data_IF_779687494125
#
_entry.id   IF_779687494125
#
_cell.length_a   1.000
_cell.length_b   1.000
_cell.length_c   1.000
_cell.angle_alpha   90.00
_cell.angle_beta   90.00
_cell.angle_gamma   90.00
#
_symmetry.space_group_name_H-M   'P 1'
#
loop_
_entity.id
_entity.type
_entity.pdbx_description
1 polymer ?
#
# COMPACT_ATOMS: atom_id res chain seq x y z
N UNK A 1 33.10 -29.35 41.73
CA UNK A 1 31.61 -29.63 42.10
C UNK A 1 31.41 -28.27 41.64
N UNK A 2 31.29 -27.69 40.39
CA UNK A 2 30.55 -26.37 39.62
C UNK A 2 30.19 -26.59 38.33
N UNK A 3 28.80 -27.43 39.00
CA UNK A 3 27.65 -27.29 37.31
C UNK A 3 27.48 -26.05 36.62
N UNK A 4 27.71 -25.41 35.78
CA UNK A 4 27.15 -24.36 34.43
C UNK A 4 25.82 -23.97 35.13
N UNK A 5 25.13 -23.11 34.65
CA UNK A 5 23.80 -22.41 34.75
C UNK A 5 23.45 -22.97 33.58
N UNK A 6 22.25 -23.51 33.36
CA UNK A 6 21.43 -22.82 31.74
C UNK A 6 21.62 -21.63 31.25
N UNK A 7 21.79 -21.47 29.75
CA UNK A 7 21.14 -20.16 29.18
C UNK A 7 20.54 -19.70 28.95
N UNK A 8 20.32 -17.91 29.44
CA UNK A 8 19.31 -17.47 29.29
C UNK A 8 18.12 -17.46 28.55
N UNK A 9 17.32 -17.61 29.39
CA UNK A 9 15.64 -17.27 29.10
C UNK A 9 15.21 -16.06 27.86
N UNK A 10 15.11 -16.61 26.69
CA UNK A 10 14.81 -15.21 25.52
C UNK A 10 13.69 -14.64 26.32
N UNK A 11 13.74 -13.74 27.10
CA UNK A 11 12.38 -13.16 27.40
C UNK A 11 11.50 -13.03 26.40
N UNK A 12 10.11 -13.14 26.27
CA UNK A 12 9.25 -12.84 25.20
C UNK A 12 9.12 -11.45 25.26
N UNK A 13 9.72 -10.37 23.96
CA UNK A 13 10.22 -8.87 23.40
C UNK A 13 8.70 -8.61 23.46
N UNK A 14 8.66 -7.66 24.20
CA UNK A 14 7.27 -7.03 24.98
C UNK A 14 7.01 -6.25 23.25
N UNK A 15 6.85 -6.75 22.02
CA UNK A 15 6.74 -5.62 20.97
C UNK A 15 5.38 -4.90 20.94
N UNK A 16 4.00 -5.54 21.73
CA UNK A 16 3.27 -4.70 21.58
C UNK A 16 3.44 -2.90 21.95
N UNK A 17 4.12 -2.93 23.18
CA UNK A 17 4.17 -1.21 23.27
C UNK A 17 4.70 -0.72 22.44
N UNK A 18 5.53 -1.00 21.14
CA UNK A 18 6.31 -0.37 20.45
C UNK A 18 5.44 -0.45 19.43
N UNK A 19 4.50 -1.35 18.58
CA UNK A 19 3.39 -1.12 17.94
C UNK A 19 2.75 -0.78 18.16
N UNK A 20 1.75 -0.65 19.62
CA UNK A 20 0.98 0.40 19.55
C UNK A 20 0.97 1.80 19.00
N UNK A 21 2.35 2.00 19.71
CA UNK A 21 2.65 3.95 19.72
C UNK A 21 3.13 3.55 17.65
N UNK A 22 4.26 2.89 17.59
CA UNK A 22 4.03 3.37 15.96
C UNK A 22 2.63 3.38 15.15
N UNK A 23 1.49 2.92 15.79
CA UNK A 23 0.34 2.75 14.67
C UNK A 23 -0.57 3.90 15.54
N UNK A 24 -0.69 4.19 16.02
CA UNK A 24 -0.62 5.91 16.97
C UNK A 24 -0.35 6.95 16.59
N UNK A 25 1.09 6.97 16.17
CA UNK A 25 1.75 7.75 15.65
C UNK A 25 1.66 7.76 13.44
N UNK A 26 1.38 7.02 13.26
CA UNK A 26 1.57 6.63 11.75
C UNK A 26 0.08 7.47 11.83
N UNK A 27 -1.38 7.05 12.40
CA UNK A 27 -2.59 6.81 12.20
C UNK A 27 -2.69 8.71 12.34
N UNK A 28 -1.81 9.17 13.29
CA UNK A 28 -2.18 10.80 13.52
C UNK A 28 -1.77 11.15 12.32
N UNK A 29 -0.71 10.98 11.72
CA UNK A 29 0.11 11.56 11.03
C UNK A 29 -0.95 11.31 9.14
N UNK A 30 -1.01 9.53 9.58
CA UNK A 30 -2.57 9.99 8.13
C UNK A 30 -3.51 10.64 8.29
N UNK A 31 -4.18 11.16 9.70
CA UNK A 31 -5.26 12.06 9.82
C UNK A 31 -5.35 13.33 9.53
N UNK A 32 -3.84 13.51 9.71
CA UNK A 32 -3.64 15.28 9.44
C UNK A 32 -3.34 15.19 8.07
N UNK A 33 -2.83 14.38 7.61
CA UNK A 33 -2.45 14.12 6.21
C UNK A 33 -3.99 14.40 4.93
N UNK A 34 -4.47 13.14 5.67
CA UNK A 34 -6.02 13.55 4.91
C UNK A 34 -6.99 14.65 5.04
N UNK A 35 -7.22 15.15 6.05
CA UNK A 35 -7.50 16.59 6.58
C UNK A 35 -6.77 18.03 5.45
N UNK A 36 -5.43 17.62 5.61
CA UNK A 36 -4.69 18.70 4.60
C UNK A 36 -4.99 18.53 3.52
N UNK A 37 -5.63 17.35 2.99
CA UNK A 37 -5.74 17.09 1.30
C UNK A 37 -7.01 17.55 0.91
N UNK A 38 -7.76 18.31 1.85
CA UNK A 38 -9.27 18.82 1.74
C UNK A 38 -8.43 20.39 1.22
N UNK A 39 -7.86 20.86 1.39
CA UNK A 39 -7.01 22.22 0.67
C UNK A 39 -7.45 22.04 -0.28
N UNK A 40 -7.14 21.30 -1.38
CA UNK A 40 -7.11 21.61 -2.68
C UNK A 40 -8.82 21.89 -3.12
N UNK A 41 -10.18 20.90 -2.65
CA UNK A 41 -11.56 21.33 -2.84
C UNK A 41 -12.07 22.69 -2.14
N UNK A 42 -11.48 22.55 -1.29
CA UNK A 42 -11.71 23.86 -0.44
C UNK A 42 -11.30 25.21 -1.21
N UNK A 43 -9.92 25.03 -1.39
CA UNK A 43 -9.63 26.21 -2.44
C UNK A 43 -9.77 26.48 -3.77
N UNK A 44 -10.72 25.28 -4.39
CA UNK A 44 -11.33 25.04 -5.35
C UNK A 44 -13.09 25.79 -5.10
N UNK A 45 -13.57 25.73 -3.89
CA UNK A 45 -15.02 26.02 -3.64
C UNK A 45 -14.47 27.74 -3.80
N UNK A 46 -13.94 27.95 -2.41
CA UNK A 46 -13.69 29.32 -2.33
C UNK A 46 -13.81 30.43 -3.25
N UNK A 47 -12.10 29.83 -4.46
CA UNK A 47 -11.77 30.18 -5.86
C UNK A 47 -13.46 30.46 -6.35
N UNK A 48 -13.81 29.41 -7.07
CA UNK A 48 -14.96 29.48 -7.85
C UNK A 48 -16.63 30.71 -7.19
N UNK A 49 -16.42 30.12 -6.00
CA UNK A 49 -17.88 30.54 -5.58
C UNK A 49 -17.71 32.01 -4.84
N UNK A 50 -16.56 32.58 -4.27
CA UNK A 50 -15.95 33.62 -3.83
C UNK A 50 -15.23 34.42 -4.33
N UNK A 51 -14.13 34.07 -4.68
CA UNK A 51 -12.86 35.29 -5.76
C UNK A 51 -13.53 35.76 -6.69
N UNK A 52 -14.35 34.46 -7.90
CA UNK A 52 -14.64 35.02 -9.02
C UNK A 52 -15.84 35.98 -8.95
N UNK A 53 -17.03 35.53 -8.64
CA UNK A 53 -17.98 36.55 -8.04
C UNK A 53 -17.53 37.95 -7.46
N UNK A 54 -16.34 38.01 -6.70
CA UNK A 54 -16.71 39.38 -5.97
C UNK A 54 -15.07 39.97 -6.70
N UNK A 55 -14.56 39.51 -7.78
CA UNK A 55 -13.14 39.71 -8.29
C UNK A 55 -12.36 40.27 -7.23
N UNK A 56 -11.83 39.98 -5.94
CA UNK A 56 -10.74 40.35 -5.38
C UNK A 56 -9.56 39.58 -5.08
N UNK A 57 -8.99 40.09 -6.22
CA UNK A 57 -7.55 40.00 -6.27
C UNK A 57 -6.80 39.68 -4.86
N UNK A 58 -7.18 40.80 -3.81
CA UNK A 58 -6.56 40.28 -2.62
C UNK A 58 -6.81 39.17 -1.50
N UNK A 59 -8.47 38.59 -1.73
CA UNK A 59 -8.68 37.54 -0.99
C UNK A 59 -8.38 36.30 -2.08
N UNK A 60 -7.79 36.55 -3.32
CA UNK A 60 -7.01 35.56 -4.11
C UNK A 60 -5.90 35.12 -3.42
N UNK A 61 -4.84 36.62 -3.65
CA UNK A 61 -3.89 36.34 -2.74
C UNK A 61 -3.43 35.42 -2.00
N UNK A 62 -4.39 36.28 -0.45
CA UNK A 62 -4.26 34.97 0.34
C UNK A 62 -5.08 33.71 0.79
N UNK A 63 -5.77 33.56 -0.57
CA UNK A 63 -6.13 31.87 -0.48
C UNK A 63 -5.29 31.00 -0.66
N UNK A 64 -4.28 32.09 -1.46
CA UNK A 64 -3.68 31.02 -2.46
C UNK A 64 -1.97 30.65 -1.88
N UNK A 65 -1.73 32.19 -0.81
CA UNK A 65 -0.82 31.88 -0.11
C UNK A 65 -1.31 30.63 1.29
N UNK A 66 -1.73 30.62 1.60
CA UNK A 66 -2.90 29.69 2.56
C UNK A 66 -2.81 28.65 2.02
N UNK A 67 -2.99 28.49 0.69
CA UNK A 67 -2.88 27.17 -0.01
C UNK A 67 -1.54 26.18 -0.35
N UNK A 68 -0.91 27.31 -0.47
CA UNK A 68 0.67 26.87 -0.83
C UNK A 68 1.24 26.67 0.19
N UNK A 69 1.03 27.28 1.43
CA UNK A 69 1.64 26.64 2.89
C UNK A 69 1.42 25.92 3.27
N UNK A 70 -0.12 25.28 3.27
CA UNK A 70 -0.67 24.28 3.24
C UNK A 70 -0.04 22.83 2.93
N UNK A 71 0.25 22.94 1.32
CA UNK A 71 0.36 22.36 0.65
C UNK A 71 2.16 21.48 0.83
N UNK A 72 3.12 22.74 1.03
CA UNK A 72 4.12 22.78 1.64
C UNK A 72 4.04 22.05 2.52
N UNK A 73 3.30 21.74 4.00
CA UNK A 73 3.20 21.63 5.49
C UNK A 73 2.48 19.92 4.65
N UNK A 74 1.57 19.73 3.91
CA UNK A 74 1.34 18.49 3.36
C UNK A 74 2.80 17.34 3.19
N UNK A 75 3.67 18.07 2.40
CA UNK A 75 4.52 17.32 1.85
C UNK A 75 5.39 17.42 2.72
N UNK A 76 5.46 18.04 3.96
CA UNK A 76 6.65 17.97 5.02
C UNK A 76 5.97 16.68 5.73
N UNK A 77 4.70 16.25 6.06
CA UNK A 77 4.37 15.65 6.98
C UNK A 77 4.48 14.56 6.26
N UNK A 78 3.78 13.79 5.50
CA UNK A 78 4.11 12.91 3.85
C UNK A 78 5.76 12.62 4.41
N UNK A 79 6.38 13.66 4.07
CA UNK A 79 7.95 13.21 4.46
C UNK A 79 8.45 12.40 5.78
N UNK A 80 7.81 13.05 6.50
CA UNK A 80 7.88 12.64 8.02
C UNK A 80 7.18 11.57 8.24
N UNK A 81 5.97 11.20 7.63
CA UNK A 81 5.56 10.08 7.96
C UNK A 81 6.29 9.09 7.21
N UNK A 82 6.80 9.13 6.44
CA UNK A 82 7.77 7.94 5.17
C UNK A 82 8.99 8.02 6.25
N UNK A 83 9.91 8.77 6.52
CA UNK A 83 11.11 8.29 7.56
C UNK A 83 10.17 7.94 8.57
N UNK A 84 9.26 8.35 9.48
CA UNK A 84 9.06 7.29 10.71
C UNK A 84 8.78 6.06 10.59
N UNK A 85 8.19 5.67 9.70
CA UNK A 85 8.12 4.10 8.59
C UNK A 85 9.27 3.27 8.58
N UNK A 86 9.98 4.12 7.84
CA UNK A 86 11.50 3.24 8.18
C UNK A 86 11.86 2.88 8.66
N UNK A 87 11.71 3.75 10.07
CA UNK A 87 12.92 3.83 11.61
C UNK A 87 12.08 2.52 12.10
N UNK A 88 11.07 2.59 11.88
CA UNK A 88 9.79 1.70 12.63
C UNK A 88 10.19 0.23 12.19
N UNK A 89 10.51 -0.14 10.78
CA UNK A 89 10.58 -1.19 10.13
C UNK A 89 12.93 -1.59 10.18
N UNK A 90 13.32 -0.67 10.97
CA UNK A 90 14.32 -0.90 11.04
C UNK A 90 14.67 -1.67 13.13
N UNK A 91 14.03 -0.65 13.70
CA UNK A 91 13.55 -0.88 14.77
C UNK A 91 13.33 -2.65 15.24
N UNK A 92 12.38 -3.01 14.15
CA UNK A 92 11.73 -4.24 14.02
C UNK A 92 12.96 -5.14 13.53
N UNK A 93 13.58 -4.69 12.61
CA UNK A 93 14.73 -5.45 12.32
C UNK A 93 15.70 -5.82 13.07
N UNK A 94 15.86 -4.66 13.81
CA UNK A 94 17.44 -5.15 14.95
C UNK A 94 16.58 -5.60 16.48
N UNK A 95 14.99 -5.76 16.65
CA UNK A 95 14.74 -6.50 18.08
C UNK A 95 14.15 -7.99 17.68
N UNK A 96 14.38 -8.38 16.60
CA UNK A 96 13.84 -9.75 16.07
C UNK A 96 14.83 -10.20 15.06
N UNK A 97 15.81 -9.41 14.33
CA UNK A 97 16.86 -10.10 13.73
C UNK A 97 17.78 -10.77 14.61
N UNK A 98 18.23 -10.72 15.90
CA UNK A 98 18.95 -11.99 16.83
C UNK A 98 18.41 -12.97 16.71
N UNK A 99 16.88 -12.77 17.12
CA UNK A 99 15.90 -13.96 17.07
C UNK A 99 15.80 -15.05 16.25
N UNK A 100 15.63 -14.12 15.12
CA UNK A 100 14.98 -15.25 13.88
C UNK A 100 16.52 -15.28 13.45
N UNK A 101 17.75 -14.69 13.44
CA UNK A 101 19.14 -15.24 13.20
C UNK A 101 19.35 -16.49 14.18
N UNK A 102 19.06 -16.48 15.54
CA UNK A 102 18.84 -17.53 16.27
C UNK A 102 18.44 -18.85 15.56
N UNK A 103 16.88 -18.66 15.16
CA UNK A 103 15.73 -19.87 14.54
C UNK A 103 16.62 -20.29 13.29
N UNK A 104 16.66 -19.31 12.61
CA UNK A 104 17.81 -19.87 10.97
C UNK A 104 18.99 -20.64 11.23
N UNK A 105 19.44 -20.79 12.63
CA UNK A 105 20.66 -21.40 12.36
C UNK A 105 19.97 -23.30 13.11
N UNK A 106 18.91 -23.11 13.29
CA UNK A 106 17.89 -24.30 13.94
C UNK A 106 17.30 -25.26 13.42
N UNK A 107 16.48 -24.39 12.61
CA UNK A 107 15.72 -25.47 11.34
C UNK A 107 16.29 -24.50 10.08
N UNK A 108 16.65 -25.66 8.99
CA UNK A 108 17.35 -25.76 7.91
C UNK A 108 16.13 -25.63 7.03
N UNK A 109 15.08 -26.45 7.66
CA UNK A 109 14.63 -27.28 6.43
C UNK A 109 13.08 -26.76 5.63
N UNK A 110 12.75 -25.41 6.22
CA UNK A 110 11.85 -24.39 6.33
C UNK A 110 12.36 -23.11 5.19
N UNK A 111 11.05 -22.08 5.09
CA UNK A 111 11.22 -21.19 4.12
C UNK A 111 12.09 -20.14 5.79
N UNK A 112 13.28 -19.53 4.76
CA UNK A 112 14.30 -18.62 5.53
C UNK A 112 13.35 -17.73 5.81
N UNK A 113 14.01 -17.86 7.79
CA UNK A 113 13.08 -16.89 8.85
C UNK A 113 13.48 -15.26 8.46
N UNK A 114 14.69 -15.64 7.98
CA UNK A 114 15.44 -14.27 7.60
C UNK A 114 14.87 -13.06 6.06
N UNK A 115 14.06 -14.33 5.13
CA UNK A 115 13.69 -13.62 4.10
C UNK A 115 11.86 -13.35 4.59
N UNK A 116 11.88 -14.17 5.81
CA UNK A 116 10.48 -13.18 6.03
C UNK A 116 10.58 -12.42 6.82
N UNK A 117 11.48 -11.90 7.38
CA UNK A 117 11.84 -10.94 8.72
C UNK A 117 11.70 -9.71 7.12
N UNK A 118 12.44 -10.22 6.40
CA UNK A 118 12.86 -9.38 5.23
C UNK A 118 11.95 -8.36 4.02
N UNK A 119 11.03 -9.53 4.22
CA UNK A 119 9.46 -9.50 3.59
C UNK A 119 8.47 -8.55 4.38
N UNK A 120 8.52 -8.43 5.80
CA UNK A 120 7.69 -8.31 6.66
C UNK A 120 8.91 -6.57 7.06
N UNK A 121 9.49 -6.57 6.60
CA UNK A 121 10.24 -5.19 7.14
C UNK A 121 10.11 -4.46 5.76
N UNK A 122 9.90 -4.88 4.67
CA UNK A 122 9.52 -4.50 3.15
C UNK A 122 8.41 -4.11 3.06
N UNK A 123 6.82 -4.79 3.02
CA UNK A 123 5.75 -4.18 3.36
C UNK A 123 5.70 -3.34 4.33
N UNK A 124 6.02 -3.09 5.37
CA UNK A 124 6.00 -2.11 6.37
C UNK A 124 6.78 -0.74 5.94
N UNK A 125 7.69 -0.99 5.17
CA UNK A 125 8.44 0.33 4.34
C UNK A 125 7.46 0.68 3.38
N UNK A 126 6.56 -0.05 2.85
CA UNK A 126 5.66 -0.13 1.50
C UNK A 126 4.63 1.17 1.41
N UNK A 127 4.36 1.52 0.41
CA UNK A 127 3.06 2.49 0.38
C UNK A 127 1.98 2.15 0.66
N UNK A 128 1.89 0.53 1.03
CA UNK A 128 0.83 -0.34 0.87
C UNK A 128 -0.07 0.07 2.20
N UNK A 129 1.39 0.68 3.47
CA UNK A 129 1.01 0.28 4.90
C UNK A 129 0.30 1.58 4.78
N UNK A 130 0.87 2.84 4.29
CA UNK A 130 0.15 3.93 4.24
C UNK A 130 -1.57 4.09 3.76
N UNK A 131 -1.71 3.19 2.72
CA UNK A 131 -3.14 3.22 1.91
C UNK A 131 -4.00 2.48 3.04
N UNK A 132 -3.60 1.45 3.94
CA UNK A 132 -4.24 0.64 5.00
C UNK A 132 -4.56 1.71 5.94
N UNK A 133 -3.20 3.02 6.52
CA UNK A 133 -3.99 3.85 7.61
C UNK A 133 -5.16 4.69 6.52
N UNK A 134 -5.00 5.15 5.57
CA UNK A 134 -6.05 6.31 4.75
C UNK A 134 -7.28 5.18 4.46
N UNK A 135 -7.37 3.99 5.04
CA UNK A 135 -8.60 3.27 4.13
C UNK A 135 -9.80 3.54 5.10
N UNK A 136 -9.81 4.07 6.69
CA UNK A 136 -10.87 4.17 7.63
C UNK A 136 -11.04 5.69 7.07
N UNK A 137 -10.68 6.42 6.51
CA UNK A 137 -11.18 7.72 5.75
C UNK A 137 -11.84 8.03 4.59
N UNK A 138 -11.75 6.75 3.82
CA UNK A 138 -12.70 6.72 2.78
C UNK A 138 -14.35 6.73 2.76
N UNK A 139 -14.85 6.33 4.25
CA UNK A 139 -16.12 6.36 4.40
C UNK A 139 -16.80 8.13 5.32
N UNK A 140 -15.20 8.66 5.57
CA UNK A 140 -15.58 10.35 6.05
C UNK A 140 -15.51 11.16 4.60
N UNK A 141 -14.64 10.91 3.16
CA UNK A 141 -14.92 11.29 2.17
C UNK A 141 -15.86 11.39 1.33
N UNK A 142 -16.93 9.89 1.45
CA UNK A 142 -17.93 9.38 1.21
C UNK A 142 -19.02 10.62 2.06
N UNK A 143 -19.19 10.37 3.38
CA UNK A 143 -20.15 11.17 3.98
C UNK A 143 -20.01 12.47 3.68
N UNK A 144 -18.69 13.00 3.40
CA UNK A 144 -18.55 14.26 2.66
C UNK A 144 -18.96 14.71 1.23
N UNK A 145 -19.45 13.72 0.67
CA UNK A 145 -19.77 13.64 -1.09
C UNK A 145 -21.33 13.63 -0.78
N UNK A 146 -21.94 12.58 -0.13
CA UNK A 146 -23.10 13.01 0.97
C UNK A 146 -24.22 14.41 1.11
N UNK A 147 -23.17 15.29 1.75
CA UNK A 147 -23.56 16.31 2.21
C UNK A 147 -22.93 17.43 0.68
N UNK A 148 -22.43 16.98 -0.05
CA UNK A 148 -22.35 17.87 -1.16
C UNK A 148 -23.64 17.55 -1.70
N UNK A 149 -24.16 16.63 -2.65
CA UNK A 149 -25.08 15.74 -3.35
C UNK A 149 -25.47 14.49 -2.95
N UNK A 150 -26.82 14.25 -2.66
CA UNK A 150 -26.46 12.55 -2.97
C UNK A 150 -26.81 12.02 -3.92
N UNK A 151 -26.78 12.52 -5.17
CA UNK A 151 -26.45 11.88 -6.17
C UNK A 151 -25.19 11.37 -6.70
N UNK A 152 -24.72 12.04 -5.95
CA UNK A 152 -22.55 11.78 -6.76
C UNK A 152 -21.97 10.95 -5.45
N UNK A 153 -22.81 11.09 -4.01
CA UNK A 153 -22.52 9.91 -3.25
C UNK A 153 -22.83 8.72 -4.02
N UNK A 154 -24.35 8.10 -4.53
CA UNK A 154 -24.66 7.31 -5.08
C UNK A 154 -23.99 6.78 -5.90
N UNK A 155 -23.52 7.45 -6.92
CA UNK A 155 -22.72 7.32 -8.06
C UNK A 155 -21.24 6.55 -7.58
N UNK A 156 -20.35 7.24 -6.56
CA UNK A 156 -19.54 7.00 -6.05
C UNK A 156 -19.52 5.81 -5.46
N UNK A 157 -20.16 5.06 -4.57
CA UNK A 157 -21.01 4.63 -3.73
C UNK A 157 -20.74 2.93 -4.47
N UNK A 158 -21.44 3.66 -5.41
CA UNK A 158 -21.52 1.99 -6.70
C UNK A 158 -20.39 1.94 -7.37
N UNK A 159 -19.84 2.87 -8.12
CA UNK A 159 -18.16 2.71 -8.72
C UNK A 159 -17.51 2.12 -7.32
N UNK A 160 -17.31 2.29 -6.27
CA UNK A 160 -16.25 2.02 -5.30
C UNK A 160 -16.76 0.61 -4.89
N UNK A 161 -18.22 0.28 -5.15
CA UNK A 161 -19.11 -1.01 -4.57
C UNK A 161 -17.85 -2.43 -6.11
N UNK A 162 -18.14 -1.19 -7.16
CA UNK A 162 -17.39 -2.06 -8.13
C UNK A 162 -16.01 -2.52 -8.65
N UNK A 163 -15.74 -1.57 -7.98
CA UNK A 163 -13.75 -1.53 -7.77
C UNK A 163 -12.76 -2.77 -6.92
N UNK A 164 -13.93 -2.60 -5.75
CA UNK A 164 -14.21 -3.97 -4.57
C UNK A 164 -14.41 -5.37 -4.84
N UNK A 165 -15.03 -5.06 -5.94
CA UNK A 165 -15.39 -6.74 -7.00
C UNK A 165 -14.55 -7.09 -7.93
N UNK A 166 -13.88 -5.93 -8.23
CA UNK A 166 -12.71 -6.11 -9.28
C UNK A 166 -11.29 -6.73 -8.50
N UNK A 167 -11.21 -6.07 -7.58
CA UNK A 167 -10.56 -6.41 -6.22
C UNK A 167 -10.52 -7.75 -5.85
N UNK A 168 -11.77 -8.34 -5.71
CA UNK A 168 -12.03 -9.83 -5.00
C UNK A 168 -11.44 -10.56 -5.64
N UNK A 169 -12.05 -10.08 -6.81
CA UNK A 169 -12.05 -11.03 -8.55
C UNK A 169 -10.57 -11.17 -8.46
N UNK A 170 -9.98 -10.46 -8.59
CA UNK A 170 -8.64 -10.34 -8.64
C UNK A 170 -7.66 -11.32 -7.97
N UNK A 171 -8.35 -10.89 -6.64
CA UNK A 171 -7.55 -11.88 -5.57
C UNK A 171 -7.62 -13.53 -5.57
N UNK A 172 -9.08 -13.48 -6.20
CA UNK A 172 -9.70 -14.80 -6.08
C UNK A 172 -8.90 -15.41 -7.84
N UNK A 173 -8.73 -14.99 -8.42
CA UNK A 173 -8.30 -15.41 -9.68
C UNK A 173 -6.39 -15.99 -9.60
N UNK A 174 -6.36 -15.07 -8.80
CA UNK A 174 -4.42 -14.97 -8.58
C UNK A 174 -3.68 -16.06 -7.52
N UNK A 175 -4.90 -16.08 -6.11
CA UNK A 175 -4.45 -16.26 -5.13
C UNK A 175 -3.49 -17.45 -5.14
N UNK A 176 -4.57 -18.57 -5.55
CA UNK A 176 -3.91 -20.03 -5.89
C UNK A 176 -2.48 -19.75 -6.59
N UNK A 177 -2.63 -18.83 -7.86
CA UNK A 177 -0.95 -19.10 -8.46
C UNK A 177 -0.10 -18.43 -7.88
N UNK A 178 -0.42 -17.47 -6.91
CA UNK A 178 0.93 -17.01 -6.26
C UNK A 178 1.48 -18.24 -4.91
N UNK A 179 0.17 -18.77 -4.61
CA UNK A 179 0.71 -19.81 -3.31
C UNK A 179 1.67 -20.73 -3.54
N UNK A 180 1.15 -21.11 -4.78
CA UNK A 180 2.12 -22.38 -5.82
C UNK A 180 2.86 -21.67 -6.34
N UNK A 181 3.59 -20.54 -6.91
CA UNK A 181 4.83 -19.98 -7.59
C UNK A 181 5.51 -19.60 -5.81
N UNK A 182 5.09 -19.01 -4.71
CA UNK A 182 5.90 -18.84 -3.79
C UNK A 182 6.40 -20.19 -3.14
N UNK A 183 5.77 -21.15 -2.83
CA UNK A 183 6.08 -22.72 -2.98
C UNK A 183 7.46 -23.40 -3.63
N UNK A 184 7.02 -23.12 -5.23
CA UNK A 184 7.99 -23.62 -6.05
C UNK A 184 9.88 -22.63 -5.82
N UNK A 185 9.43 -21.71 -5.66
CA UNK A 185 10.47 -20.82 -5.46
C UNK A 185 11.24 -21.10 -4.29
N UNK A 186 10.37 -21.40 -3.29
CA UNK A 186 11.13 -22.30 -2.01
C UNK A 186 11.86 -23.55 -2.41
N UNK A 187 11.28 -24.03 -3.23
CA UNK A 187 12.08 -25.09 -3.73
C UNK A 187 13.38 -25.16 -4.40
N UNK A 188 12.99 -23.93 -5.01
CA UNK A 188 14.41 -23.94 -5.99
C UNK A 188 15.14 -23.05 -5.27
N UNK A 189 15.35 -22.60 -4.27
CA UNK A 189 16.16 -21.67 -3.35
C UNK A 189 16.59 -23.09 -2.29
N UNK A 190 15.63 -24.12 -2.36
CA UNK A 190 16.19 -25.30 -1.19
C UNK A 190 17.10 -26.40 -2.34
N UNK A 191 16.82 -26.82 -3.51
CA UNK A 191 17.84 -26.94 -4.00
C UNK A 191 19.31 -26.12 -4.56
N UNK A 192 18.96 -25.07 -4.65
CA UNK A 192 20.53 -24.31 -4.88
C UNK A 192 21.36 -24.17 -3.54
N UNK A 193 20.71 -24.17 -2.33
CA UNK A 193 21.49 -24.73 -1.01
C UNK A 193 22.05 -25.83 -1.47
N UNK A 194 21.50 -26.85 -1.53
CA UNK A 194 22.14 -28.63 -1.44
C UNK A 194 23.02 -28.34 -2.50
N UNK A 195 23.00 -28.13 -3.66
CA UNK A 195 23.91 -27.82 -4.60
C UNK A 195 25.56 -27.01 -4.11
N UNK A 196 25.03 -26.27 -3.41
CA UNK A 196 26.45 -25.52 -2.84
C UNK A 196 26.53 -25.93 -2.07
N UNK A 197 26.24 -26.71 -0.52
CA UNK A 197 27.09 -27.44 -0.35
C UNK A 197 27.91 -28.50 -0.80
N UNK A 198 27.16 -28.89 -1.79
CA UNK A 198 28.08 -30.50 -2.53
C UNK A 198 28.88 -29.82 -3.75
N UNK A 199 29.46 -28.28 -4.20
CA UNK A 199 29.49 -28.33 -5.00
C UNK A 199 31.33 -28.66 -5.47
N UNK A 200 32.12 -28.50 -4.81
CA UNK A 200 33.16 -30.06 -5.02
C UNK A 200 33.31 -31.24 -5.35
N UNK A 201 31.93 -32.07 -5.31
CA UNK A 201 31.34 -33.23 -5.33
C UNK A 201 30.64 -33.41 -6.72
N UNK A 202 30.07 -32.55 -6.86
CA UNK A 202 29.06 -32.27 -8.27
C UNK A 202 30.43 -31.74 -9.39
N UNK A 203 31.30 -30.65 -8.79
CA UNK A 203 32.35 -30.51 -10.49
C UNK A 203 33.68 -31.81 -10.10
N UNK A 204 33.47 -32.68 -9.08
CA UNK A 204 34.27 -33.63 -9.33
C UNK A 204 33.89 -34.98 -9.88
N UNK A 205 32.33 -34.99 -9.90
CA UNK A 205 31.60 -35.87 -10.71
C UNK A 205 31.11 -35.41 -11.78
N UNK A 206 31.68 -34.09 -12.22
CA UNK A 206 31.19 -33.52 -13.42
C UNK A 206 29.64 -33.15 -14.00
N UNK A 207 28.63 -33.41 -12.50
CA UNK A 207 27.55 -33.24 -12.76
C UNK A 207 26.79 -31.85 -12.81
N UNK A 208 27.52 -30.39 -13.27
CA UNK A 208 27.27 -29.19 -12.21
C UNK A 208 25.94 -29.27 -14.03
N UNK A 209 26.05 -29.97 -14.87
CA UNK A 209 24.69 -29.07 -16.12
C UNK A 209 23.63 -30.49 -15.76
N UNK A 210 24.00 -31.42 -15.15
CA UNK A 210 23.19 -31.83 -14.44
C UNK A 210 22.18 -31.13 -13.30
N UNK A 211 22.69 -30.79 -12.20
CA UNK A 211 22.08 -30.24 -11.50
C UNK A 211 21.74 -28.67 -11.76
N UNK A 212 21.98 -27.81 -12.47
CA UNK A 212 21.65 -26.41 -13.16
C UNK A 212 20.37 -27.13 -13.80
N UNK A 213 20.44 -28.12 -14.84
CA UNK A 213 19.11 -28.24 -15.24
C UNK A 213 18.01 -28.72 -14.46
N UNK A 214 18.43 -29.49 -13.41
CA UNK A 214 17.31 -30.18 -11.68
C UNK A 214 17.07 -28.81 -11.32
N UNK A 215 17.72 -27.65 -11.09
CA UNK A 215 17.45 -26.51 -10.22
C UNK A 215 16.67 -25.46 -11.21
N UNK A 216 16.90 -25.78 -12.47
CA UNK A 216 16.24 -24.79 -13.62
C UNK A 216 14.41 -25.15 -14.10
N UNK A 217 14.77 -26.25 -13.71
CA UNK A 217 13.34 -27.14 -13.98
C UNK A 217 12.48 -26.13 -12.59
N UNK A 218 12.42 -26.39 -11.21
CA UNK A 218 11.88 -25.46 -10.50
C UNK A 218 11.90 -24.55 -10.56
N UNK A 219 12.80 -23.20 -10.87
CA UNK A 219 13.07 -22.25 -11.47
C UNK A 219 11.51 -21.61 -12.17
N UNK A 220 12.07 -23.06 -13.62
CA UNK A 220 10.91 -22.34 -14.55
C UNK A 220 9.67 -22.46 -14.58
N UNK A 221 8.93 -23.52 -13.19
CA UNK A 221 7.92 -23.69 -12.77
C UNK A 221 7.28 -22.46 -12.20
N UNK A 222 8.04 -21.72 -11.14
CA UNK A 222 7.70 -21.00 -10.64
C UNK A 222 7.56 -19.55 -11.00
N UNK A 223 8.62 -19.42 -12.06
CA UNK A 223 8.30 -18.42 -13.62
C UNK A 223 7.29 -18.34 -14.11
N UNK A 224 6.80 -19.32 -14.32
CA UNK A 224 5.09 -19.89 -15.54
C UNK A 224 3.82 -19.36 -14.41
N UNK A 225 3.84 -19.87 -13.33
CA UNK A 225 3.08 -19.43 -12.64
C UNK A 225 3.76 -17.69 -11.84
N UNK A 226 4.48 -17.24 -11.24
CA UNK A 226 4.49 -15.87 -11.17
C UNK A 226 4.03 -15.16 -12.17
N UNK A 227 4.71 -15.25 -14.12
CA UNK A 227 4.06 -14.64 -15.47
C UNK A 227 2.37 -14.95 -15.30
N UNK A 228 1.75 -15.76 -15.37
CA UNK A 228 0.70 -16.13 -14.81
C UNK A 228 -0.09 -15.30 -13.74
N UNK A 229 0.20 -15.03 -12.98
CA UNK A 229 -0.24 -14.13 -11.77
C UNK A 229 0.43 -12.73 -12.20
N UNK A 230 1.10 -12.53 -12.37
CA UNK A 230 1.48 -10.81 -12.89
C UNK A 230 1.13 -10.48 -13.78
N UNK A 231 0.57 -11.17 -15.27
CA UNK A 231 0.26 -11.14 -16.03
C UNK A 231 -1.90 -10.69 -15.77
N UNK A 232 -2.22 -11.69 -14.96
CA UNK A 232 -3.25 -11.39 -14.52
C UNK A 232 -3.63 -10.23 -13.67
N UNK A 233 -3.21 -10.01 -12.48
CA UNK A 233 -2.52 -8.53 -11.91
C UNK A 233 -2.77 -7.39 -12.76
N UNK A 234 -1.79 -7.44 -14.09
CA UNK A 234 -1.84 -6.15 -14.51
C UNK A 234 -2.80 -5.89 -15.74
N UNK A 235 -3.37 -6.84 -15.71
CA UNK A 235 -5.15 -6.67 -16.64
C UNK A 235 -6.15 -5.99 -15.33
N UNK A 236 -5.86 -6.55 -14.50
CA UNK A 236 -7.06 -6.46 -13.39
C UNK A 236 -6.24 -4.65 -12.79
N UNK A 237 -5.31 -4.64 -12.91
CA UNK A 237 -4.89 -2.98 -12.10
C UNK A 237 -4.77 -1.91 -13.60
N UNK A 238 -4.52 -2.42 -14.90
CA UNK A 238 -5.80 -1.52 -15.86
C UNK A 238 -6.74 -1.21 -15.76
N UNK A 239 -7.77 -2.41 -15.73
CA UNK A 239 -9.01 -2.29 -15.69
C UNK A 239 -9.41 -1.73 -14.27
N UNK A 240 -8.56 -1.54 -13.43
CA UNK A 240 -8.83 -0.98 -11.88
C UNK A 240 -8.85 0.96 -12.43
N UNK A 241 -7.80 0.87 -13.21
CA UNK A 241 -7.40 2.41 -13.24
C UNK A 241 -8.28 3.01 -14.22
N UNK A 242 -8.43 2.17 -15.57
CA UNK A 242 -9.68 2.61 -16.96
C UNK A 242 -11.18 3.28 -16.04
N UNK A 243 -11.55 2.07 -15.18
CA UNK A 243 -12.51 2.23 -14.38
C UNK A 243 -12.90 3.52 -13.31
N UNK A 244 -11.74 3.62 -12.54
CA UNK A 244 -11.25 4.84 -11.68
C UNK A 244 -11.73 6.45 -12.86
N UNK A 245 -10.74 6.25 -13.51
CA UNK A 245 -10.92 7.39 -14.90
C UNK A 245 -12.23 7.13 -15.43
N UNK A 246 -12.83 6.35 -15.53
CA UNK A 246 -14.78 6.58 -16.24
C UNK A 246 -15.59 7.10 -14.80
N UNK A 247 -14.89 6.31 -13.46
CA UNK A 247 -16.11 7.36 -12.77
C UNK A 247 -15.76 8.54 -12.42
N UNK A 248 -14.57 9.07 -12.83
CA UNK A 248 -14.12 10.63 -12.01
C UNK A 248 -14.73 11.33 -12.96
N UNK A 249 -14.60 10.85 -14.26
CA UNK A 249 -15.46 11.51 -15.79
C UNK A 249 -17.09 11.55 -15.69
N UNK A 250 -17.72 10.63 -14.72
CA UNK A 250 -19.17 9.98 -14.80
C UNK A 250 -19.58 11.17 -13.81
N UNK A 251 -18.69 11.32 -12.62
CA UNK A 251 -19.09 12.18 -11.72
C UNK A 251 -18.90 13.59 -12.11
N UNK A 252 -17.90 14.06 -12.96
CA UNK A 252 -17.66 15.51 -13.23
C UNK A 252 -18.79 15.66 -14.20
N UNK A 253 -19.79 14.72 -15.28
CA UNK A 253 -20.26 14.90 -16.03
C UNK A 253 -21.85 14.63 -15.49
N UNK A 254 -21.86 14.16 -14.30
CA UNK A 254 -22.80 14.23 -13.51
C UNK A 254 -23.03 15.18 -12.74
N UNK A 255 -22.09 15.72 -12.23
CA UNK A 255 -21.90 17.56 -11.42
C UNK A 255 -22.47 18.67 -12.77
N UNK A 256 -21.98 18.21 -13.67
CA UNK A 256 -22.04 19.51 -14.56
C UNK A 256 -23.52 19.49 -15.29
N UNK A 257 -24.41 18.27 -14.95
CA UNK A 257 -25.66 18.08 -15.24
C UNK A 257 -26.88 19.02 -14.07
N UNK A 258 -26.08 18.43 -12.62
CA UNK A 258 -26.34 19.31 -11.36
C UNK A 258 -26.50 20.76 -11.23
N UNK A 259 -25.62 21.16 -12.16
CA UNK A 259 -25.19 22.84 -12.21
C UNK A 259 -26.04 23.24 -12.83
N UNK A 260 -26.51 22.88 -14.43
CA UNK A 260 -27.26 23.25 -14.89
C UNK A 260 -28.76 22.94 -14.87
N UNK A 261 -29.31 22.06 -13.67
CA UNK A 261 -30.48 22.27 -13.01
C UNK A 261 -30.57 23.29 -11.48
N UNK A 262 -29.17 23.99 -11.63
CA UNK A 262 -28.89 25.09 -10.52
C UNK A 262 -29.40 24.38 -9.35
N UNK A 263 -28.96 22.96 -8.68
CA UNK A 263 -28.57 22.66 -7.63
C UNK A 263 -27.18 22.43 -6.97
N UNK A 264 -26.40 22.97 -7.83
CA UNK A 264 -24.61 22.73 -7.25
C UNK A 264 -24.43 24.09 -7.79
N UNK A 265 -22.65 23.90 -7.32
CA UNK A 265 -22.07 25.66 -7.93
C UNK A 265 -20.94 24.91 -8.98
N UNK A 266 -20.31 25.60 -9.66
CA UNK A 266 -19.18 25.40 -10.53
C UNK A 266 -18.02 24.78 -9.27
N UNK A 267 -17.66 25.60 -8.69
CA UNK A 267 -16.69 24.69 -7.22
C UNK A 267 -17.00 23.74 -6.77
N UNK A 268 -18.13 23.26 -6.74
CA UNK A 268 -19.04 22.04 -5.81
C UNK A 268 -18.55 21.34 -6.91
N UNK A 269 -18.73 20.99 -7.98
CA UNK A 269 -17.97 20.11 -9.21
C UNK A 269 -16.77 20.00 -9.16
N UNK A 270 -15.86 20.68 -9.28
CA UNK A 270 -14.35 20.24 -8.69
C UNK A 270 -13.91 19.45 -7.48
N UNK A 271 -15.06 20.28 -6.74
CA UNK A 271 -14.37 19.57 -4.92
C UNK A 271 -15.05 18.29 -4.91
N UNK A 272 -16.51 18.28 -5.42
CA UNK A 272 -16.56 16.60 -5.39
C UNK A 272 -15.88 15.41 -6.43
N UNK A 273 -15.20 15.60 -7.41
CA UNK A 273 -14.35 14.75 -8.54
C UNK A 273 -12.94 14.30 -7.42
N UNK A 274 -12.35 15.22 -6.86
CA UNK A 274 -11.05 15.45 -6.03
C UNK A 274 -11.38 14.56 -4.90
N UNK A 275 -12.85 14.92 -4.02
CA UNK A 275 -13.18 14.11 -2.83
C UNK A 275 -13.09 12.70 -2.94
N UNK A 276 -14.14 12.31 -4.23
CA UNK A 276 -14.69 11.47 -4.68
C UNK A 276 -13.41 10.50 -5.42
N UNK A 277 -12.18 11.19 -5.96
CA UNK A 277 -10.90 10.30 -6.54
C UNK A 277 -9.95 9.59 -5.05
N UNK A 278 -10.62 10.41 -3.79
CA UNK A 278 -9.57 9.57 -2.58
C UNK A 278 -10.70 8.78 -2.18
N UNK A 279 -12.18 8.57 -1.86
CA UNK A 279 -12.48 7.65 -1.69
C UNK A 279 -12.86 6.61 -2.80
N UNK A 280 -12.21 6.27 -3.67
CA UNK A 280 -12.27 5.54 -4.98
C UNK A 280 -10.75 4.71 -4.83
N UNK A 281 -10.00 5.35 -4.31
CA UNK A 281 -8.20 4.95 -4.09
C UNK A 281 -8.33 3.79 -3.15
#
# INVERSE_FOLDING_TARGET
MSRERPPTSLRPVSLRGVFLRAVSDVGLFSLLINLLLLVVPLYLLQVYDRVLPSSSVETLVYLSVIAVAALGFLGFLDAVRAVYTQRIAATVNDRLGATVFAASLGDRSGPSPLADLAAVCAFIRSRGVAVLFDLPFAPVFLALLYLIHPVLFWVTLGGTALLVVLVVANQLAIGRNDALSAERSALASRAEQAFARNAETLRAMGMVENAARAWGRHVAEALVLHDRSASANAIFSGASRALRMMLQLAILGAGAWLVLEGQMTAGMIFASSLVSSRALQ
#
